data_IF_231231358232
#
_entry.id   IF_231231358232
#
_cell.length_a   1.000
_cell.length_b   1.000
_cell.length_c   1.000
_cell.angle_alpha   90.00
_cell.angle_beta   90.00
_cell.angle_gamma   90.00
#
_symmetry.space_group_name_H-M   'P 1'
#
loop_
_entity.id
_entity.type
_entity.pdbx_description
1 polymer ?
#
# COMPACT_ATOMS: atom_id res chain seq x y z
N UNK A 1 13.12 -44.52 0.27
CA UNK A 1 11.97 -44.16 0.27
C UNK A 1 12.02 -42.76 1.04
N UNK A 2 12.70 -41.85 0.36
CA UNK A 2 12.81 -40.50 1.43
C UNK A 2 11.50 -39.54 1.62
N UNK A 3 10.44 -39.55 2.44
CA UNK A 3 9.78 -38.49 3.22
C UNK A 3 10.63 -37.63 3.80
N UNK A 4 10.44 -36.37 3.00
CA UNK A 4 10.64 -34.87 3.68
C UNK A 4 10.14 -34.31 2.64
N UNK A 5 9.03 -34.01 3.16
CA UNK A 5 8.18 -32.66 2.20
C UNK A 5 8.97 -31.55 2.17
N UNK A 6 9.36 -31.29 1.26
CA UNK A 6 10.73 -30.19 0.76
C UNK A 6 9.24 -29.03 1.02
N UNK A 7 9.52 -28.36 2.00
CA UNK A 7 8.09 -26.96 2.65
C UNK A 7 8.69 -26.42 1.55
N UNK A 8 8.18 -25.92 0.62
CA UNK A 8 7.49 -24.95 -0.43
C UNK A 8 8.61 -23.83 -0.52
N UNK A 9 9.57 -23.70 -0.76
CA UNK A 9 10.29 -22.94 -1.16
C UNK A 9 9.76 -21.52 -1.16
N UNK A 10 9.34 -20.82 0.07
CA UNK A 10 8.53 -19.63 -0.82
C UNK A 10 9.17 -18.97 -1.53
N UNK A 11 8.32 -18.95 -2.61
CA UNK A 11 8.73 -18.54 -3.98
C UNK A 11 8.70 -17.04 -3.76
N UNK A 12 9.68 -16.08 -3.89
CA UNK A 12 10.36 -14.79 -3.40
C UNK A 12 9.00 -14.62 -4.30
N UNK A 13 8.44 -13.22 -4.42
CA UNK A 13 7.06 -12.59 -5.19
C UNK A 13 8.64 -12.05 -6.44
N UNK A 14 7.68 -12.46 -7.68
CA UNK A 14 8.67 -11.57 -8.55
C UNK A 14 9.11 -10.22 -8.73
N UNK A 15 9.77 -9.54 -8.68
CA UNK A 15 10.51 -8.69 -9.15
C UNK A 15 9.56 -7.98 -10.07
N UNK A 16 9.05 -6.80 -9.25
CA UNK A 16 7.73 -6.01 -10.69
C UNK A 16 6.55 -6.50 -10.34
N UNK A 17 5.95 -7.66 -9.38
CA UNK A 17 4.90 -7.78 -8.71
C UNK A 17 4.50 -6.63 -7.66
N UNK A 18 3.38 -6.40 -7.94
CA UNK A 18 2.53 -5.35 -6.99
C UNK A 18 2.34 -5.88 -5.68
N UNK A 19 3.09 -5.25 -5.00
CA UNK A 19 3.38 -5.97 -3.22
C UNK A 19 1.59 -5.25 -3.03
N UNK A 20 0.83 -6.03 -2.15
CA UNK A 20 -0.58 -5.34 -1.22
C UNK A 20 -0.33 -4.69 -0.31
N UNK A 21 -0.29 -3.59 -0.80
CA UNK A 21 -0.46 -2.69 1.02
C UNK A 21 -1.74 -2.79 1.63
N UNK A 22 -2.31 -3.65 2.90
CA UNK A 22 -3.34 -3.68 3.73
C UNK A 22 -3.16 -3.06 4.71
N UNK A 23 -4.05 -2.37 4.88
CA UNK A 23 -4.70 -1.46 6.48
C UNK A 23 -5.74 -1.57 6.86
N UNK A 24 -5.96 -1.60 8.10
CA UNK A 24 -7.51 -1.87 8.40
C UNK A 24 -7.47 -0.39 9.04
N UNK A 25 -8.75 0.19 8.70
CA UNK A 25 -9.42 1.35 9.12
C UNK A 25 -10.81 1.03 9.75
N UNK A 26 -10.90 2.24 10.91
CA UNK A 26 -12.37 1.95 11.66
C UNK A 26 -13.66 2.78 10.71
N UNK A 27 -14.25 2.67 11.07
CA UNK A 27 -15.86 2.33 10.36
C UNK A 27 -15.04 3.97 9.61
N UNK A 28 -15.25 5.67 10.97
CA UNK A 28 -14.98 6.67 10.68
C UNK A 28 -14.30 7.05 9.65
N UNK A 29 -13.20 6.44 9.60
CA UNK A 29 -12.05 6.83 8.39
C UNK A 29 -12.31 6.53 7.52
N UNK A 30 -13.04 5.02 7.27
CA UNK A 30 -13.25 4.48 5.96
C UNK A 30 -14.61 5.24 5.46
N UNK A 31 -15.10 6.10 5.68
CA UNK A 31 -16.70 7.05 5.43
C UNK A 31 -15.93 8.18 4.91
N UNK A 32 -14.64 8.45 5.29
CA UNK A 32 -14.39 10.28 5.02
C UNK A 32 -13.54 9.18 3.82
N UNK A 33 -12.90 8.35 3.53
CA UNK A 33 -11.97 8.10 2.28
C UNK A 33 -12.76 7.37 1.36
N UNK A 34 -13.59 6.45 1.43
CA UNK A 34 -14.87 6.15 0.89
C UNK A 34 -15.45 7.53 -0.08
N UNK A 35 -15.67 8.44 0.60
CA UNK A 35 -17.01 10.05 -0.03
C UNK A 35 -15.23 10.44 -0.98
N UNK A 36 -13.79 10.55 0.19
CA UNK A 36 -13.27 11.16 -1.08
C UNK A 36 -12.29 10.45 -2.66
N UNK A 37 -12.67 9.55 -2.38
CA UNK A 37 -12.80 8.23 -3.32
C UNK A 37 -13.65 8.59 -4.73
N UNK A 38 -15.06 8.62 -3.91
CA UNK A 38 -15.93 8.67 -5.16
C UNK A 38 -16.01 10.22 -5.29
N UNK A 39 -15.78 11.34 -4.55
CA UNK A 39 -15.45 12.42 -5.67
C UNK A 39 -14.61 13.08 -6.78
N UNK A 40 -13.26 11.73 -6.20
CA UNK A 40 -11.71 11.82 -7.12
C UNK A 40 -12.59 11.20 -8.46
N UNK A 41 -13.59 10.17 -8.34
CA UNK A 41 -14.00 9.21 -9.33
C UNK A 41 -12.96 7.75 -9.49
N UNK A 42 -12.34 7.55 -8.88
CA UNK A 42 -11.05 6.97 -8.37
C UNK A 42 -11.60 5.07 -7.40
N UNK A 43 -11.22 4.41 -7.60
CA UNK A 43 -11.52 3.45 -6.53
C UNK A 43 -10.24 3.77 -5.09
N UNK A 44 -10.77 3.43 -4.15
CA UNK A 44 -10.46 3.29 -3.04
C UNK A 44 -8.70 3.41 -2.64
N UNK A 45 -8.53 1.89 -3.30
CA UNK A 45 -7.04 1.48 -3.70
C UNK A 45 -6.56 2.26 -4.45
N UNK A 46 -6.86 2.95 -5.63
CA UNK A 46 -6.12 3.97 -6.34
C UNK A 46 -5.42 4.98 -5.22
N UNK A 47 -7.08 6.03 -4.97
CA UNK A 47 -7.03 6.98 -4.34
C UNK A 47 -6.10 7.03 -3.11
N UNK A 48 -5.81 5.43 -2.40
CA UNK A 48 -4.75 5.28 -0.93
C UNK A 48 -3.83 5.46 -1.39
N UNK A 49 -3.47 4.68 -2.42
CA UNK A 49 -2.18 4.19 -2.99
C UNK A 49 -1.37 5.89 -3.72
N UNK A 50 -2.25 6.79 -4.41
CA UNK A 50 -2.02 7.84 -4.62
C UNK A 50 -1.43 8.79 -3.57
N UNK A 51 -2.73 9.07 -2.45
CA UNK A 51 -2.13 9.89 -1.43
C UNK A 51 -1.19 9.49 -0.38
N UNK A 52 -1.08 7.96 -0.54
CA UNK A 52 0.50 7.58 0.48
C UNK A 52 1.45 8.12 -0.42
N UNK A 53 2.09 8.03 -1.81
CA UNK A 53 2.61 8.56 -2.58
C UNK A 53 2.84 9.82 -2.63
N UNK A 54 2.07 11.02 -2.74
CA UNK A 54 2.19 12.33 -2.49
C UNK A 54 2.40 12.50 -1.03
N UNK A 55 1.98 11.89 0.00
CA UNK A 55 2.89 11.83 1.27
C UNK A 55 3.88 11.66 1.29
N UNK A 56 4.27 10.25 0.84
CA UNK A 56 6.08 10.04 1.30
C UNK A 56 6.58 10.92 0.29
N UNK A 57 6.22 11.49 -0.54
CA UNK A 57 6.87 12.64 -1.26
C UNK A 57 7.81 13.64 -0.66
N UNK A 58 6.53 14.35 -0.23
CA UNK A 58 6.04 15.29 0.58
C UNK A 58 7.28 15.50 1.84
N UNK A 59 7.01 14.13 2.31
CA UNK A 59 7.89 13.56 3.84
C UNK A 59 9.69 13.76 3.39
N UNK A 60 9.72 13.12 2.33
CA UNK A 60 11.08 13.31 1.73
C UNK A 60 11.47 14.13 1.08
N UNK A 61 10.83 15.61 0.72
CA UNK A 61 11.10 16.72 0.65
C UNK A 61 11.72 17.20 1.69
N UNK A 62 10.89 17.36 2.91
CA UNK A 62 10.82 18.43 3.87
C UNK A 62 11.88 18.14 4.96
N UNK A 63 12.45 16.32 4.37
CA UNK A 63 13.74 16.41 5.26
C UNK A 63 15.01 16.72 4.68
N UNK A 64 15.02 17.11 3.17
CA UNK A 64 15.81 17.55 2.56
C UNK A 64 16.28 19.22 2.91
N UNK A 65 16.03 19.93 3.26
CA UNK A 65 15.89 20.86 4.02
C UNK A 65 16.97 20.95 5.36
N UNK A 66 18.36 20.73 5.26
CA UNK A 66 18.97 21.25 6.50
C UNK A 66 18.99 22.23 6.90
N UNK A 67 18.61 22.62 7.97
CA UNK A 67 18.28 23.89 8.71
C UNK A 67 19.86 24.69 9.69
#
# INVERSE_FOLDING_TARGET
MPRKGDRSKRRRPRKGFPHPVTGYLDDPTHEIVSRAAERAGESISTFVARAVQERAETVLKAKSTPK
#
